data_IF_603561165076
#
_entry.id   IF_603561165076
#
_cell.length_a   1.000
_cell.length_b   1.000
_cell.length_c   1.000
_cell.angle_alpha   90.00
_cell.angle_beta   90.00
_cell.angle_gamma   90.00
#
_symmetry.space_group_name_H-M   'P 1'
#
loop_
_entity.id
_entity.type
_entity.pdbx_description
1 polymer ?
#
# COMPACT_ATOMS: atom_id res chain seq x y z
N UNK A 1 -6.84 70.03 16.07
CA UNK A 1 -6.95 69.09 14.87
C UNK A 1 -6.05 67.39 15.81
N UNK A 2 -6.80 66.93 16.85
CA UNK A 2 -6.05 65.99 17.55
C UNK A 2 -6.99 63.99 17.45
N UNK A 3 -7.42 64.37 16.32
CA UNK A 3 -7.87 63.13 15.69
C UNK A 3 -7.74 62.56 14.58
N UNK A 4 -6.73 62.60 14.05
CA UNK A 4 -5.96 61.99 13.01
C UNK A 4 -5.05 61.54 12.92
N UNK A 5 -4.50 61.01 14.34
CA UNK A 5 -2.98 60.80 14.41
C UNK A 5 -3.01 59.25 14.92
N UNK A 6 -4.38 58.15 15.29
CA UNK A 6 -5.30 57.65 15.76
C UNK A 6 -5.10 56.16 15.31
N UNK A 7 -5.09 56.26 13.48
CA UNK A 7 -5.62 55.47 13.31
C UNK A 7 -4.23 54.99 11.88
N UNK A 8 -2.94 55.27 12.37
CA UNK A 8 -1.78 55.09 11.74
C UNK A 8 -0.73 53.89 13.12
N UNK A 9 -0.99 53.69 13.91
CA UNK A 9 -0.43 53.22 14.86
C UNK A 9 -0.50 50.97 14.73
N UNK A 10 -1.47 51.08 14.19
CA UNK A 10 -1.61 48.98 13.91
C UNK A 10 -1.04 48.72 12.78
N UNK A 11 -0.41 49.43 11.68
CA UNK A 11 0.34 48.84 10.82
C UNK A 11 1.28 48.49 10.88
N UNK A 12 2.26 48.53 11.97
CA UNK A 12 3.55 48.12 12.47
C UNK A 12 4.15 47.05 13.78
N UNK A 13 3.28 46.32 13.49
CA UNK A 13 3.26 45.29 14.98
C UNK A 13 2.97 43.70 14.64
N UNK A 14 3.17 43.13 12.76
CA UNK A 14 3.61 41.50 12.27
C UNK A 14 5.05 41.46 12.10
N UNK A 15 5.92 42.24 12.73
CA UNK A 15 7.40 41.48 12.88
C UNK A 15 7.64 40.74 14.23
N UNK A 16 7.08 39.50 14.22
CA UNK A 16 7.54 38.26 15.71
C UNK A 16 7.68 37.47 14.25
N UNK A 17 9.39 37.04 14.58
CA UNK A 17 10.01 36.07 15.25
C UNK A 17 9.83 34.80 13.91
N UNK A 18 11.05 34.77 13.10
CA UNK A 18 11.40 33.67 12.67
C UNK A 18 12.44 33.50 12.35
N UNK A 19 13.72 33.18 13.51
CA UNK A 19 14.99 33.04 13.55
C UNK A 19 15.45 31.75 12.95
N UNK A 20 15.58 31.56 11.62
CA UNK A 20 15.86 30.38 11.41
C UNK A 20 16.69 29.13 11.83
N UNK A 21 16.74 28.67 12.60
CA UNK A 21 17.52 27.05 12.96
C UNK A 21 17.84 26.64 12.15
N UNK A 22 19.65 26.38 11.58
CA UNK A 22 19.69 25.41 10.41
C UNK A 22 20.53 23.96 10.90
N UNK A 23 18.85 23.15 10.89
CA UNK A 23 19.69 21.70 11.05
C UNK A 23 18.17 20.99 10.50
N UNK A 24 17.18 21.14 10.09
CA UNK A 24 16.45 20.10 9.41
C UNK A 24 16.50 19.59 7.97
N UNK A 25 17.44 19.02 7.54
CA UNK A 25 17.32 18.36 6.03
C UNK A 25 16.06 18.78 5.53
N UNK A 26 15.79 19.79 4.76
CA UNK A 26 14.43 20.53 4.21
C UNK A 26 14.18 19.62 3.01
N UNK A 27 13.08 18.85 2.80
CA UNK A 27 13.00 18.02 2.12
C UNK A 27 11.93 19.36 0.74
N UNK A 28 12.86 19.24 -0.22
CA UNK A 28 12.04 20.46 -0.90
C UNK A 28 10.83 20.32 -1.14
N UNK A 29 10.33 22.00 -0.80
CA UNK A 29 9.25 22.55 -0.59
C UNK A 29 8.14 21.88 -1.58
N UNK A 30 7.56 20.99 -1.72
CA UNK A 30 6.37 20.09 -1.96
C UNK A 30 5.44 21.11 -3.05
N UNK A 31 5.55 20.62 -4.61
CA UNK A 31 4.92 20.95 -5.24
C UNK A 31 3.40 20.00 -5.05
N UNK A 32 2.48 20.36 -4.82
CA UNK A 32 1.31 20.11 -4.36
C UNK A 32 1.13 18.69 -6.44
N UNK A 33 1.81 17.72 -5.79
CA UNK A 33 1.64 16.91 -7.35
C UNK A 33 -0.33 16.59 -7.08
N UNK A 34 -0.67 17.01 -7.77
CA UNK A 34 -2.39 16.19 -8.21
C UNK A 34 -2.56 14.68 -7.93
N UNK A 35 -2.84 14.39 -7.51
CA UNK A 35 -3.07 12.74 -7.74
C UNK A 35 -4.83 12.57 -7.64
N UNK A 36 -4.84 11.57 -9.22
CA UNK A 36 -6.54 11.44 -8.79
C UNK A 36 -7.25 10.57 -7.63
N UNK A 37 -7.80 10.65 -6.88
CA UNK A 37 -8.76 9.78 -5.60
C UNK A 37 -10.22 9.42 -6.17
N UNK A 38 -10.67 10.00 -7.35
CA UNK A 38 -12.11 9.81 -7.41
C UNK A 38 -12.53 8.35 -7.65
N UNK A 39 -12.06 7.24 -7.88
CA UNK A 39 -11.86 5.80 -7.61
C UNK A 39 -11.71 5.08 -6.43
N UNK A 40 -11.48 6.09 -4.78
CA UNK A 40 -10.87 5.52 -3.71
C UNK A 40 -12.58 5.40 -3.58
N UNK A 41 -12.37 3.98 -3.04
CA UNK A 41 -13.75 3.54 -2.23
C UNK A 41 -13.35 2.51 -1.02
N UNK A 42 -14.31 2.63 0.38
CA UNK A 42 -13.42 1.39 1.28
C UNK A 42 -14.62 0.47 1.87
N UNK A 43 -15.78 1.15 1.25
CA UNK A 43 -16.79 -0.25 1.85
C UNK A 43 -16.85 -1.24 0.64
N UNK A 44 -16.81 -2.67 1.19
CA UNK A 44 -17.21 -3.38 0.27
C UNK A 44 -18.97 -4.04 0.28
N UNK A 45 -19.48 -4.86 -0.50
CA UNK A 45 -20.82 -4.67 -0.39
C UNK A 45 -20.57 -5.97 0.69
N UNK A 46 -21.90 -6.05 1.62
CA UNK A 46 -21.88 -6.87 2.44
C UNK A 46 -21.78 -8.20 2.05
N UNK A 47 -20.93 -8.57 2.73
CA UNK A 47 -20.74 -10.40 1.51
C UNK A 47 -21.06 -11.04 2.76
N UNK A 48 -22.49 -11.27 2.25
CA UNK A 48 -23.36 -12.59 2.73
C UNK A 48 -22.15 -13.78 2.84
N UNK A 49 -22.43 -14.47 3.67
CA UNK A 49 -21.62 -15.46 4.23
C UNK A 49 -21.47 -16.87 2.56
N UNK A 50 -22.04 -16.55 1.41
CA UNK A 50 -22.10 -17.21 0.48
C UNK A 50 -20.93 -16.59 -0.79
N UNK A 51 -20.62 -15.21 -0.61
CA UNK A 51 -19.88 -15.10 -1.36
C UNK A 51 -18.24 -14.51 -1.14
N UNK A 52 -18.13 -15.12 0.29
CA UNK A 52 -16.36 -15.18 0.54
C UNK A 52 -15.92 -16.37 0.69
N UNK A 53 -17.11 -17.79 -0.41
CA UNK A 53 -15.93 -18.66 0.08
C UNK A 53 -15.27 -18.70 -1.31
N UNK A 54 -14.20 -19.44 -0.90
CA UNK A 54 -12.87 -19.79 -1.89
C UNK A 54 -13.43 -20.95 -2.36
N UNK A 55 -12.24 -21.78 -3.25
CA UNK A 55 -12.31 -23.32 -3.47
C UNK A 55 -12.20 -23.95 -1.88
N UNK A 56 -13.60 -24.78 -1.54
CA UNK A 56 -13.82 -25.62 -0.18
C UNK A 56 -14.56 -25.04 0.53
N UNK A 57 -14.83 -23.53 0.37
CA UNK A 57 -15.16 -22.96 1.27
C UNK A 57 -14.72 -21.60 2.52
N UNK A 58 -13.39 -21.85 2.41
CA UNK A 58 -12.88 -20.99 3.01
C UNK A 58 -13.09 -19.64 3.07
N UNK A 59 -13.49 -18.92 4.33
CA UNK A 59 -13.96 -17.50 4.53
C UNK A 59 -13.27 -16.68 5.03
N UNK A 60 -12.56 -15.70 3.85
CA UNK A 60 -11.65 -14.74 4.58
C UNK A 60 -12.73 -13.68 5.32
N UNK A 61 -12.46 -13.34 6.38
CA UNK A 61 -12.64 -12.37 7.03
C UNK A 61 -12.59 -10.52 7.09
N UNK A 62 -10.95 -10.46 6.10
CA UNK A 62 -10.91 -9.42 6.15
C UNK A 62 -12.20 -7.89 5.95
N UNK A 63 -12.98 -8.30 4.54
CA UNK A 63 -13.56 -7.30 4.38
C UNK A 63 -15.10 -7.22 5.16
N UNK A 64 -15.39 -8.07 5.56
CA UNK A 64 -16.14 -8.17 7.04
C UNK A 64 -16.29 -7.47 8.22
N UNK A 65 -14.76 -7.79 8.35
CA UNK A 65 -13.81 -6.96 9.74
C UNK A 65 -13.88 -5.49 8.97
N UNK A 66 -13.35 -5.69 8.16
CA UNK A 66 -12.93 -3.69 7.57
C UNK A 66 -14.33 -2.91 7.77
N UNK A 67 -15.62 -4.03 7.30
CA UNK A 67 -16.76 -2.90 7.32
C UNK A 67 -17.42 -2.98 8.56
N UNK A 68 -17.53 -3.82 8.97
CA UNK A 68 -17.10 -3.57 11.02
C UNK A 68 -16.29 -2.11 11.65
N UNK A 69 -15.18 -2.48 11.34
CA UNK A 69 -14.49 -1.38 11.92
C UNK A 69 -14.68 0.11 11.30
N UNK A 70 -15.17 0.35 9.93
CA UNK A 70 -15.49 1.70 9.42
C UNK A 70 -16.70 1.86 10.12
N UNK A 71 -17.94 1.16 10.51
CA UNK A 71 -18.60 1.27 11.36
C UNK A 71 -18.69 2.29 12.87
N UNK A 72 -17.25 1.14 13.17
CA UNK A 72 -16.82 1.53 14.39
C UNK A 72 -15.82 2.87 14.93
N UNK A 73 -15.36 2.66 13.55
CA UNK A 73 -14.26 4.50 13.89
C UNK A 73 -14.89 5.14 12.37
N UNK A 74 -15.40 6.28 12.37
CA UNK A 74 -15.28 7.46 11.35
C UNK A 74 -14.79 7.89 11.31
N UNK A 75 -13.24 8.00 11.74
CA UNK A 75 -11.89 8.36 11.59
C UNK A 75 -11.22 7.15 10.37
N UNK A 76 -11.22 6.10 10.66
CA UNK A 76 -10.88 5.13 9.32
C UNK A 76 -10.81 5.61 8.04
N UNK A 77 -11.92 5.48 7.70
CA UNK A 77 -11.56 5.87 6.15
C UNK A 77 -11.20 7.12 5.60
N UNK A 78 -10.81 8.25 6.25
CA UNK A 78 -10.32 9.08 6.27
C UNK A 78 -8.56 9.10 6.67
N UNK A 79 -8.31 8.36 7.46
CA UNK A 79 -6.89 7.50 7.39
C UNK A 79 -6.60 6.44 5.94
N UNK A 80 -6.94 5.96 5.65
CA UNK A 80 -6.84 4.84 4.49
C UNK A 80 -6.64 5.58 3.20
N UNK A 81 -7.79 7.22 3.36
CA UNK A 81 -7.71 8.15 2.08
C UNK A 81 -6.20 8.37 2.05
N UNK A 82 -6.02 8.93 3.12
CA UNK A 82 -4.89 9.57 3.73
C UNK A 82 -3.35 8.46 3.07
N UNK A 83 -3.54 7.41 3.27
CA UNK A 83 -2.64 6.12 2.69
C UNK A 83 -2.50 6.57 1.28
N UNK A 84 -3.76 6.11 0.72
CA UNK A 84 -3.90 6.01 -0.38
C UNK A 84 -3.07 7.25 -1.20
N UNK A 85 -3.90 8.16 -0.67
CA UNK A 85 -2.93 9.61 -1.47
C UNK A 85 -1.65 9.88 -1.28
N UNK A 86 -1.20 9.48 -0.31
CA UNK A 86 0.33 9.47 0.08
C UNK A 86 0.85 8.50 -0.74
N UNK A 87 0.54 7.32 -1.25
CA UNK A 87 0.97 5.98 -1.73
C UNK A 87 1.11 6.92 -3.25
N UNK A 88 0.23 7.21 -3.72
CA UNK A 88 0.01 7.63 -5.08
C UNK A 88 0.81 9.06 -5.50
N UNK A 89 0.86 10.11 -4.59
CA UNK A 89 1.84 11.06 -4.63
C UNK A 89 3.31 10.64 -4.87
N UNK A 90 3.64 9.82 -3.94
CA UNK A 90 4.99 9.16 -3.63
C UNK A 90 5.00 8.89 -5.25
N UNK A 91 4.61 7.66 -5.64
CA UNK A 91 4.59 7.06 -7.05
C UNK A 91 4.35 8.34 -8.31
N UNK A 92 3.97 8.88 -8.12
CA UNK A 92 3.79 10.49 -9.38
C UNK A 92 5.18 11.16 -9.15
N UNK A 93 5.78 11.53 -7.80
CA UNK A 93 7.22 11.85 -7.41
C UNK A 93 8.28 11.39 -8.18
N UNK A 94 8.39 9.97 -8.32
CA UNK A 94 9.26 9.30 -8.81
C UNK A 94 9.46 8.97 -10.22
N UNK A 95 8.22 9.17 -11.35
CA UNK A 95 8.30 9.57 -12.53
C UNK A 95 8.64 10.59 -13.03
N UNK A 96 9.84 9.98 -13.81
CA UNK A 96 10.77 11.01 -14.85
C UNK A 96 10.37 12.22 -15.17
N UNK A 97 10.83 13.37 -15.63
CA UNK A 97 9.91 14.03 -16.63
C UNK A 97 10.44 14.31 -17.92
N UNK A 98 10.93 13.35 -18.12
CA UNK A 98 11.04 12.87 -19.93
C UNK A 98 10.72 11.42 -19.90
N UNK A 99 9.27 10.92 -19.94
CA UNK A 99 9.02 9.74 -20.98
C UNK A 99 9.71 9.86 -22.30
N UNK A 100 10.81 9.11 -22.36
CA UNK A 100 11.28 8.50 -23.39
C UNK A 100 9.97 7.75 -24.29
N UNK A 101 9.81 8.71 -25.36
CA UNK A 101 9.27 8.30 -26.44
C UNK A 101 8.01 7.15 -26.88
N UNK A 102 7.78 6.49 -25.49
CA UNK A 102 6.07 5.94 -24.64
C UNK A 102 5.33 6.39 -24.72
N UNK A 103 4.20 6.15 -25.16
CA UNK A 103 2.73 7.26 -25.15
C UNK A 103 2.29 6.99 -23.70
N UNK A 104 3.02 7.64 -23.41
CA UNK A 104 2.73 7.58 -21.79
C UNK A 104 1.35 8.88 -21.15
N UNK A 105 0.56 8.96 -21.36
CA UNK A 105 -0.89 9.72 -21.61
C UNK A 105 -1.83 9.18 -20.84
N UNK A 106 -1.60 8.01 -20.14
CA UNK A 106 -2.46 7.33 -19.29
C UNK A 106 -3.12 8.67 -17.43
N UNK A 107 -4.25 8.88 -18.15
CA UNK A 107 -4.73 9.56 -16.96
C UNK A 107 -5.39 8.06 -15.91
N UNK A 108 -5.13 8.55 -15.08
CA UNK A 108 -6.59 7.85 -14.01
C UNK A 108 -7.15 6.47 -14.85
N UNK A 109 -6.76 4.96 -13.83
CA UNK A 109 -7.33 3.80 -13.99
C UNK A 109 -7.39 2.83 -15.45
N UNK A 110 -6.95 1.93 -14.64
CA UNK A 110 -6.56 0.43 -16.05
C UNK A 110 -5.26 -0.02 -16.30
N UNK A 111 -4.90 -0.88 -15.97
CA UNK A 111 -3.80 -1.60 -15.85
C UNK A 111 -3.18 -2.31 -17.23
N UNK A 112 -1.65 -2.30 -17.15
CA UNK A 112 -1.71 -3.30 -18.22
C UNK A 112 -0.41 -2.94 -19.61
N UNK A 113 -0.18 -1.45 -19.34
CA UNK A 113 1.07 -1.29 -20.36
C UNK A 113 2.11 -0.74 -20.33
N UNK A 114 2.07 0.01 -19.17
CA UNK A 114 3.44 0.48 -18.03
C UNK A 114 4.50 -0.40 -17.83
N UNK A 115 5.14 -0.07 -18.21
CA UNK A 115 6.61 -1.33 -17.52
C UNK A 115 6.73 -0.92 -15.93
N UNK A 116 6.69 -1.86 -15.52
CA UNK A 116 6.75 -1.55 -13.45
C UNK A 116 8.41 0.08 -13.34
N UNK A 117 7.89 0.51 -12.66
CA UNK A 117 8.63 1.52 -12.35
C UNK A 117 10.02 0.93 -11.39
N UNK A 118 11.19 0.95 -11.75
CA UNK A 118 12.12 0.63 -11.15
C UNK A 118 12.19 1.54 -10.04
N UNK A 119 12.03 0.90 -9.01
CA UNK A 119 12.36 1.32 -7.17
C UNK A 119 13.50 1.40 -6.69
N UNK A 120 14.50 0.70 -7.40
CA UNK A 120 15.65 0.56 -7.05
C UNK A 120 16.15 -0.29 -5.73
N UNK A 121 14.94 -1.35 -5.15
CA UNK A 121 15.27 -1.72 -4.37
C UNK A 121 15.46 -3.44 -4.42
N UNK A 122 15.60 -3.82 -5.74
CA UNK A 122 15.65 -4.99 -5.67
C UNK A 122 14.78 -5.81 -5.38
N UNK A 123 15.51 -7.25 -5.00
CA UNK A 123 14.56 -8.69 -4.19
C UNK A 123 14.95 -7.98 -3.24
N UNK A 124 13.40 -8.35 -2.06
CA UNK A 124 13.13 -7.75 -0.52
C UNK A 124 13.36 -9.74 0.15
N UNK A 125 14.30 -9.65 0.67
CA UNK A 125 14.19 -10.97 1.84
C UNK A 125 12.88 -10.19 2.93
N UNK A 126 11.94 -11.31 3.05
CA UNK A 126 11.22 -11.20 3.94
C UNK A 126 11.48 -12.14 5.30
N UNK A 127 12.03 -11.48 6.48
CA UNK A 127 12.06 -12.83 7.14
C UNK A 127 11.11 -13.39 8.11
N UNK A 128 10.58 -14.52 8.42
CA UNK A 128 8.86 -15.22 8.48
C UNK A 128 9.25 -15.97 9.85
N UNK A 129 8.35 -15.23 10.65
CA UNK A 129 8.12 -16.46 12.19
C UNK A 129 6.59 -16.96 12.41
N UNK A 130 6.62 -18.47 12.25
CA UNK A 130 5.78 -19.35 12.20
C UNK A 130 5.73 -19.51 13.72
N UNK A 131 4.02 -18.86 14.37
CA UNK A 131 3.62 -19.18 15.71
C UNK A 131 2.81 -20.33 15.08
N UNK A 132 2.69 -21.74 15.69
CA UNK A 132 1.77 -22.84 15.67
C UNK A 132 1.02 -23.15 17.03
N UNK A 133 0.05 -22.01 17.27
CA UNK A 133 -0.76 -22.33 18.41
C UNK A 133 -1.63 -24.22 18.24
N UNK A 134 -1.43 -24.48 19.09
CA UNK A 134 -1.86 -26.16 19.46
C UNK A 134 -2.57 -26.56 20.66
N UNK A 135 -4.09 -27.14 20.44
CA UNK A 135 -4.54 -27.90 21.43
C UNK A 135 -4.23 -29.28 21.40
N UNK A 136 -4.18 -29.56 20.60
CA UNK A 136 -4.08 -31.18 20.45
C UNK A 136 -3.04 -31.43 19.02
N UNK A 137 -2.57 -32.75 19.35
CA UNK A 137 -0.42 -33.42 18.53
C UNK A 137 -1.52 -33.29 16.92
N UNK A 138 -2.72 -32.99 16.35
CA UNK A 138 -3.10 -33.17 15.07
C UNK A 138 -2.81 -31.55 14.67
N UNK A 139 -3.28 -30.48 15.50
CA UNK A 139 -2.89 -28.95 15.39
C UNK A 139 -1.53 -28.58 15.06
N UNK A 140 -0.35 -29.51 15.96
CA UNK A 140 0.77 -29.03 15.91
C UNK A 140 1.65 -29.53 14.51
N UNK A 141 1.03 -28.99 13.58
CA UNK A 141 1.78 -29.20 12.30
C UNK A 141 3.30 -29.49 11.81
N UNK A 142 3.82 -30.07 11.48
CA UNK A 142 5.40 -30.72 11.16
C UNK A 142 5.92 -29.04 10.59
N UNK A 143 7.45 -29.23 10.59
CA UNK A 143 7.79 -28.36 10.18
C UNK A 143 8.16 -28.80 8.70
N UNK A 144 7.81 -29.75 7.83
CA UNK A 144 8.00 -30.18 6.66
C UNK A 144 6.46 -29.48 6.09
N UNK A 145 5.80 -28.86 7.15
CA UNK A 145 4.19 -28.44 5.82
C UNK A 145 4.47 -26.98 6.25
N UNK A 146 5.05 -26.37 6.93
CA UNK A 146 5.47 -25.00 7.36
C UNK A 146 6.23 -24.51 5.86
N UNK A 147 7.10 -25.38 6.08
CA UNK A 147 8.24 -25.39 4.95
C UNK A 147 7.60 -25.54 3.55
N UNK A 148 6.76 -25.77 2.94
CA UNK A 148 5.99 -26.37 2.32
C UNK A 148 5.39 -24.69 1.76
N UNK A 149 4.48 -24.24 2.95
CA UNK A 149 4.09 -23.04 2.56
C UNK A 149 5.15 -22.02 2.51
N UNK A 150 6.02 -21.71 2.67
CA UNK A 150 7.00 -20.96 2.60
C UNK A 150 7.71 -21.19 1.38
N UNK A 151 7.96 -22.85 0.65
CA UNK A 151 7.84 -22.52 -0.81
C UNK A 151 6.92 -22.02 -1.59
N UNK A 152 5.52 -22.14 -1.52
CA UNK A 152 4.12 -21.69 -2.14
C UNK A 152 4.23 -19.99 -1.87
N UNK A 153 4.94 -19.27 -1.46
CA UNK A 153 4.68 -17.87 -1.00
C UNK A 153 6.29 -17.37 -2.06
N UNK A 154 7.04 -17.98 -2.17
CA UNK A 154 8.22 -17.86 -3.08
C UNK A 154 7.83 -18.17 -4.43
N UNK A 155 7.21 -19.17 -4.30
CA UNK A 155 7.02 -19.51 -5.60
C UNK A 155 5.66 -18.23 -6.46
N UNK A 156 4.55 -18.15 -5.83
CA UNK A 156 3.78 -17.30 -5.97
C UNK A 156 4.24 -15.85 -5.95
N UNK A 157 5.09 -15.55 -5.15
CA UNK A 157 5.58 -14.09 -5.41
C UNK A 157 6.78 -13.80 -6.50
N UNK A 158 7.46 -14.79 -6.63
CA UNK A 158 8.30 -14.76 -7.77
C UNK A 158 7.82 -15.42 -9.21
N UNK A 159 6.52 -15.23 -9.56
CA UNK A 159 5.68 -15.37 -10.49
C UNK A 159 6.54 -17.63 -11.23
N UNK A 160 6.67 -18.22 -10.48
CA UNK A 160 7.13 -19.41 -10.64
C UNK A 160 6.43 -20.45 -10.41
N UNK A 161 5.43 -20.45 -9.89
CA UNK A 161 4.25 -21.42 -9.48
C UNK A 161 4.01 -21.93 -10.87
N UNK A 162 4.00 -23.28 -10.65
CA UNK A 162 3.08 -24.44 -11.78
C UNK A 162 1.99 -24.20 -12.55
N UNK A 163 1.29 -23.48 -11.61
CA UNK A 163 -0.05 -23.33 -12.30
C UNK A 163 -0.11 -22.23 -13.25
N UNK A 164 0.82 -20.87 -13.31
CA UNK A 164 1.22 -20.02 -14.29
C UNK A 164 0.52 -20.07 -15.39
N UNK A 165 0.40 -21.54 -15.76
CA UNK A 165 0.38 -22.03 -17.43
C UNK A 165 -1.55 -21.87 -17.28
N UNK A 166 -2.21 -21.92 -16.27
CA UNK A 166 -3.49 -21.98 -16.31
C UNK A 166 -4.06 -20.09 -16.05
N UNK A 167 -3.61 -19.34 -16.57
CA UNK A 167 -3.82 -18.12 -16.68
C UNK A 167 -3.94 -17.95 -18.30
N UNK A 168 -5.69 -17.55 -18.69
CA UNK A 168 -5.93 -16.71 -19.55
C UNK A 168 -5.03 -15.57 -20.71
N UNK A 169 -4.98 -16.20 -21.47
CA UNK A 169 -3.55 -15.78 -22.79
C UNK A 169 -3.93 -14.41 -22.75
N UNK A 170 -5.31 -13.81 -22.54
CA UNK A 170 -5.32 -11.84 -22.19
C UNK A 170 -4.70 -11.78 -21.07
N UNK A 171 -4.33 -11.98 -20.12
CA UNK A 171 -3.42 -11.60 -18.92
C UNK A 171 -2.82 -12.33 -18.94
N UNK A 172 -1.66 -13.04 -19.59
CA UNK A 172 -0.38 -13.75 -20.25
C UNK A 172 0.75 -12.66 -19.95
N UNK A 173 0.65 -11.68 -20.30
CA UNK A 173 1.10 -10.18 -19.93
C UNK A 173 1.31 -9.56 -19.06
N UNK A 174 0.38 -9.78 -17.89
CA UNK A 174 0.25 -8.75 -16.83
C UNK A 174 0.53 -10.16 -15.72
N UNK A 175 1.09 -11.52 -16.03
CA UNK A 175 1.82 -12.02 -14.79
C UNK A 175 3.12 -11.49 -14.36
N UNK A 176 3.09 -11.22 -13.13
CA UNK A 176 4.95 -10.46 -12.13
C UNK A 176 5.25 -11.70 -11.18
N UNK A 177 6.62 -11.04 -11.48
CA UNK A 177 7.97 -11.14 -10.43
C UNK A 177 7.62 -10.13 -9.62
N UNK A 178 7.20 -10.22 -7.99
CA UNK A 178 7.55 -9.28 -7.42
C UNK A 178 8.41 -8.97 -6.74
N UNK A 179 9.79 -9.50 -6.69
CA UNK A 179 10.81 -9.55 -6.27
C UNK A 179 10.86 -9.91 -4.83
N UNK A 180 9.93 -10.51 -4.46
CA UNK A 180 10.04 -10.84 -2.30
C UNK A 180 10.34 -12.61 -2.43
N UNK A 181 11.05 -12.18 -1.45
CA UNK A 181 11.43 -13.68 -1.23
C UNK A 181 11.40 -13.92 0.53
N UNK A 182 11.01 -15.03 0.96
CA UNK A 182 10.32 -15.39 2.41
C UNK A 182 11.59 -16.68 2.68
N UNK A 183 11.66 -15.68 3.66
CA UNK A 183 12.72 -16.91 4.32
C UNK A 183 12.27 -17.43 6.10
N UNK A 184 12.31 -18.92 6.33
CA UNK A 184 11.91 -18.97 7.76
C UNK A 184 13.10 -18.71 8.63
N UNK A 185 12.67 -17.66 9.57
CA UNK A 185 13.70 -17.27 10.58
C UNK A 185 13.19 -18.05 11.92
N UNK A 186 11.99 -18.10 12.20
CA UNK A 186 11.76 -19.35 13.61
C UNK A 186 10.41 -19.77 13.08
N UNK A 187 10.15 -20.91 13.97
CA UNK A 187 9.03 -21.76 14.41
C UNK A 187 8.60 -21.46 16.34
N UNK A 188 7.74 -20.89 16.16
CA UNK A 188 6.98 -20.72 17.65
C UNK A 188 6.66 -22.07 17.61
N UNK A 189 6.00 -22.50 19.06
CA UNK A 189 4.84 -23.76 19.44
C UNK A 189 4.23 -23.04 20.42
N UNK A 190 2.71 -22.94 20.97
CA UNK A 190 2.04 -22.66 21.97
C UNK A 190 1.21 -23.22 22.19
#
# INVERSE_FOLDING_TARGET
>A
MKKVLLLAAFAALILVSCEKDANETVLPEAQEIQVDMSDFFVYTDEIDNTAAKGPQGKTCATMRVLNEKLRANPGLEQRMYNIEKHTRTFIASKKPDNPGGGNGGGSGGGGGEEPPVDDGLGVINIPVVVHVIYNNANENISNTQINSQIAILNDDFNGTNNDSNGVPGEFASLVADSDFTFSLAQVIRV
#
